data_IF_603776228486
#
_entry.id   IF_603776228486
#
_cell.length_a   1.000
_cell.length_b   1.000
_cell.length_c   1.000
_cell.angle_alpha   90.00
_cell.angle_beta   90.00
_cell.angle_gamma   90.00
#
_symmetry.space_group_name_H-M   'P 1'
#
loop_
_entity.id
_entity.type
_entity.pdbx_description
1 polymer ?
#
# COMPACT_ATOMS: atom_id res chain seq x y z
N UNK A 1 -1.15 -2.45 -26.65
CA UNK A 1 -1.87 -1.36 -25.65
C UNK A 1 -1.72 -0.41 -24.76
N UNK A 2 -1.28 0.89 -25.10
CA UNK A 2 -0.99 2.04 -24.04
C UNK A 2 -1.71 1.77 -22.68
N UNK A 3 -1.79 1.26 -21.61
CA UNK A 3 -2.34 1.71 -20.48
C UNK A 3 -2.25 2.47 -20.04
N UNK A 4 -2.95 3.90 -20.22
CA UNK A 4 -2.91 5.07 -20.02
C UNK A 4 -3.24 5.22 -18.55
N UNK A 5 -2.51 4.93 -17.84
CA UNK A 5 -2.72 5.10 -16.08
C UNK A 5 -2.31 7.02 -15.77
N UNK A 6 -3.35 7.48 -16.14
CA UNK A 6 -3.58 8.56 -15.42
C UNK A 6 -4.42 8.95 -14.00
N UNK A 7 -3.71 8.48 -12.67
CA UNK A 7 -4.21 9.32 -11.85
C UNK A 7 -4.64 10.37 -11.91
N UNK A 8 -6.03 10.84 -11.73
CA UNK A 8 -6.27 11.97 -12.15
C UNK A 8 -6.35 12.70 -10.72
N UNK A 9 -5.46 13.90 -10.20
CA UNK A 9 -5.34 14.49 -8.89
C UNK A 9 -6.33 15.18 -8.89
N UNK A 10 -7.65 15.65 -9.52
CA UNK A 10 -8.34 16.45 -9.26
C UNK A 10 -9.57 15.59 -9.46
N UNK A 11 -9.87 14.38 -9.20
CA UNK A 11 -10.66 13.64 -8.56
C UNK A 11 -11.11 13.76 -7.66
N UNK A 12 -12.06 14.54 -6.69
CA UNK A 12 -12.91 15.10 -5.75
C UNK A 12 -13.66 13.73 -5.52
N UNK A 13 -12.94 12.90 -4.40
CA UNK A 13 -13.38 12.11 -3.27
C UNK A 13 -15.08 13.07 -2.27
N UNK A 14 -15.98 13.01 -3.22
CA UNK A 14 -17.27 13.72 -2.99
C UNK A 14 -17.70 12.57 -2.16
N UNK A 15 -18.02 13.02 -0.79
CA UNK A 15 -18.64 12.08 0.58
C UNK A 15 -19.62 13.43 0.88
N UNK A 16 -20.72 12.73 0.41
CA UNK A 16 -22.44 13.35 0.50
C UNK A 16 -21.86 12.83 2.41
N UNK A 17 -22.24 13.62 3.25
CA UNK A 17 -22.54 13.59 4.72
C UNK A 17 -23.67 14.77 4.87
N UNK A 18 -24.48 14.70 5.39
CA UNK A 18 -25.75 15.73 5.59
C UNK A 18 -26.19 15.83 4.53
N UNK A 19 -26.82 15.56 3.27
CA UNK A 19 -27.26 16.30 2.42
C UNK A 19 -26.34 17.42 1.83
N UNK A 20 -25.48 17.80 1.84
CA UNK A 20 -24.83 18.75 1.90
C UNK A 20 -23.52 18.35 0.76
N UNK A 21 -23.20 18.59 -0.66
CA UNK A 21 -22.63 18.10 -1.31
C UNK A 21 -20.95 18.65 -1.34
N UNK A 22 -20.39 18.91 -0.23
CA UNK A 22 -19.34 19.42 0.32
C UNK A 22 -17.72 18.05 -0.10
N UNK A 23 -17.10 18.65 -0.64
CA UNK A 23 -15.73 17.59 -0.57
C UNK A 23 -15.39 17.89 0.44
N UNK A 24 -14.79 16.57 1.15
CA UNK A 24 -13.85 16.47 2.51
C UNK A 24 -12.67 16.89 2.22
N UNK A 25 -12.05 15.89 1.05
CA UNK A 25 -10.81 15.94 0.87
C UNK A 25 -10.87 15.32 -0.46
N UNK A 26 -9.47 15.84 -1.33
CA UNK A 26 -9.31 15.22 -2.57
C UNK A 26 -7.91 14.58 -2.90
N UNK A 27 -7.99 13.69 -3.61
CA UNK A 27 -6.68 12.92 -3.96
C UNK A 27 -5.15 13.83 -4.28
N UNK A 28 -5.69 14.70 -4.83
CA UNK A 28 -4.27 15.63 -4.75
C UNK A 28 -3.71 16.27 -3.50
N UNK A 29 -4.22 16.02 -2.40
CA UNK A 29 -4.07 16.48 -0.97
C UNK A 29 -3.42 15.48 -0.44
N UNK A 30 -3.41 14.34 -0.71
CA UNK A 30 -1.97 13.11 -0.33
C UNK A 30 -1.37 12.99 -1.35
N UNK A 31 -1.61 12.69 -2.40
CA UNK A 31 -0.56 12.49 -3.70
C UNK A 31 1.06 13.11 -4.06
N UNK A 32 1.67 12.53 -4.48
CA UNK A 32 3.25 13.27 -4.89
C UNK A 32 2.62 13.31 -6.28
N UNK A 33 2.49 14.28 -6.74
CA UNK A 33 2.66 14.19 -7.95
C UNK A 33 4.08 14.38 -8.78
N UNK A 34 3.65 13.26 -10.06
CA UNK A 34 4.98 12.77 -10.60
C UNK A 34 5.61 14.06 -10.94
N UNK A 35 7.06 14.06 -11.31
CA UNK A 35 7.81 15.25 -11.38
C UNK A 35 7.31 16.71 -10.77
N UNK A 36 6.94 17.05 -9.46
CA UNK A 36 6.53 17.74 -8.68
C UNK A 36 7.35 17.77 -7.63
N UNK A 37 8.16 18.80 -7.37
CA UNK A 37 9.07 18.55 -6.48
C UNK A 37 8.38 19.09 -5.05
N UNK A 38 8.34 18.37 -3.67
CA UNK A 38 7.74 18.33 -2.76
C UNK A 38 8.26 18.61 -2.11
N UNK A 39 8.24 18.99 -0.74
CA UNK A 39 9.01 19.30 0.81
C UNK A 39 7.74 18.78 1.55
N UNK A 40 8.10 17.42 2.30
CA UNK A 40 7.48 16.68 3.04
C UNK A 40 6.80 17.58 4.19
N UNK A 41 7.91 18.61 4.94
CA UNK A 41 7.31 19.19 6.35
C UNK A 41 6.07 20.38 5.19
N UNK A 42 6.62 20.81 4.41
CA UNK A 42 5.49 21.95 4.33
C UNK A 42 4.21 22.00 3.50
N UNK A 43 4.42 20.76 2.55
CA UNK A 43 3.62 20.34 1.77
C UNK A 43 2.40 19.20 1.74
N UNK A 44 2.88 18.31 3.23
CA UNK A 44 2.18 17.12 3.91
C UNK A 44 1.91 17.35 5.21
N UNK A 45 0.56 18.15 5.96
CA UNK A 45 0.66 18.12 7.28
C UNK A 45 0.29 16.80 8.23
N UNK A 46 0.95 16.13 8.87
CA UNK A 46 0.85 14.69 9.58
C UNK A 46 -1.14 14.54 10.16
N UNK A 47 -1.24 16.31 10.68
CA UNK A 47 -2.51 16.35 11.83
C UNK A 47 -3.67 16.92 10.27
N UNK A 48 -3.90 16.33 9.56
CA UNK A 48 -4.80 17.08 8.31
C UNK A 48 -5.96 15.70 8.49
N UNK A 49 -6.96 16.22 8.35
CA UNK A 49 -8.14 15.27 8.52
C UNK A 49 -9.41 15.64 7.48
N UNK A 50 -8.96 16.44 6.21
CA UNK A 50 -9.44 16.55 4.65
C UNK A 50 -11.01 17.38 5.27
N UNK A 51 -11.34 17.93 6.56
CA UNK A 51 -12.37 18.45 6.83
C UNK A 51 -12.94 17.70 7.79
N UNK A 52 -12.82 16.93 8.29
CA UNK A 52 -13.41 15.96 9.24
C UNK A 52 -13.70 16.60 10.77
N UNK A 53 -14.81 16.39 11.08
CA UNK A 53 -14.82 17.39 12.70
C UNK A 53 -14.09 16.16 13.41
N UNK A 54 -14.41 14.89 13.23
CA UNK A 54 -13.98 13.78 14.20
C UNK A 54 -14.28 12.34 13.34
N UNK A 55 -13.59 11.15 14.53
CA UNK A 55 -14.00 9.71 13.90
C UNK A 55 -15.18 9.71 13.46
N UNK A 56 -16.35 9.88 14.07
CA UNK A 56 -17.61 9.81 13.93
C UNK A 56 -18.19 10.36 12.71
N UNK A 57 -17.76 11.54 12.07
CA UNK A 57 -18.41 11.57 10.63
C UNK A 57 -17.38 11.07 9.64
N UNK A 58 -16.57 9.98 9.63
CA UNK A 58 -16.21 9.25 8.75
C UNK A 58 -16.35 7.84 8.85
N UNK A 59 -17.35 7.49 10.32
CA UNK A 59 -17.62 6.06 9.98
C UNK A 59 -18.27 5.61 9.39
N UNK A 60 -19.36 6.06 8.68
CA UNK A 60 -19.99 5.61 7.47
C UNK A 60 -19.44 5.16 6.28
N UNK A 61 -18.56 6.30 6.03
CA UNK A 61 -17.81 6.32 4.83
C UNK A 61 -16.22 5.23 4.76
N UNK A 62 -15.84 4.73 5.89
CA UNK A 62 -15.13 3.76 6.36
C UNK A 62 -15.85 2.46 6.20
N UNK A 63 -17.50 2.12 6.64
CA UNK A 63 -17.71 1.28 6.72
C UNK A 63 -17.76 0.43 5.24
N UNK A 64 -18.73 1.94 4.11
CA UNK A 64 -18.61 1.99 3.02
C UNK A 64 -17.25 1.84 1.92
N UNK A 65 -15.96 2.09 2.35
CA UNK A 65 -15.12 1.93 1.79
C UNK A 65 -14.42 0.01 1.95
N UNK A 66 -14.89 -0.22 2.92
CA UNK A 66 -14.80 -1.69 3.03
C UNK A 66 -15.53 -2.55 2.50
N UNK A 67 -16.85 -2.43 1.98
CA UNK A 67 -17.70 -2.89 0.75
C UNK A 67 -17.07 -2.98 -0.71
N UNK A 68 -17.16 -1.61 -0.71
CA UNK A 68 -16.53 -1.53 -1.94
C UNK A 68 -14.78 -1.85 -2.31
N UNK A 69 -14.00 -2.21 -1.59
CA UNK A 69 -12.64 -3.14 -1.37
C UNK A 69 -13.06 -4.13 -1.66
N UNK A 70 -13.73 -5.15 -1.25
CA UNK A 70 -14.39 -6.53 -0.86
C UNK A 70 -14.95 -6.50 -2.37
N UNK A 71 -15.13 -5.62 -2.88
CA UNK A 71 -16.48 -6.18 -4.31
C UNK A 71 -15.23 -5.65 -5.46
N UNK A 72 -14.15 -4.96 -5.30
CA UNK A 72 -13.18 -5.05 -6.24
C UNK A 72 -12.33 -5.62 -6.62
N UNK A 73 -11.61 -6.67 -4.87
CA UNK A 73 -11.23 -7.77 -4.74
C UNK A 73 -11.78 -8.91 -5.56
N UNK A 74 -12.96 -8.93 -5.23
CA UNK A 74 -13.67 -10.05 -5.50
C UNK A 74 -13.83 -10.15 -7.14
N UNK A 75 -13.57 -8.81 -8.11
CA UNK A 75 -13.82 -9.13 -9.34
C UNK A 75 -11.94 -8.94 -9.56
N UNK A 76 -11.05 -8.26 -9.27
CA UNK A 76 -9.40 -8.73 -9.30
C UNK A 76 -9.22 -9.95 -9.42
N UNK A 77 -9.58 -11.07 -8.19
CA UNK A 77 -9.38 -11.95 -8.68
C UNK A 77 -10.37 -12.71 -9.35
N UNK A 78 -11.62 -12.42 -9.04
CA UNK A 78 -12.51 -13.28 -11.14
C UNK A 78 -11.59 -13.66 -11.89
N UNK A 79 -11.25 -12.05 -11.79
CA UNK A 79 -11.09 -11.80 -13.66
C UNK A 79 -9.42 -12.07 -13.99
N UNK A 80 -8.42 -12.19 -12.65
CA UNK A 80 -6.84 -12.71 -12.75
C UNK A 80 -6.04 -11.96 -13.86
N UNK A 81 -6.44 -10.87 -14.48
CA UNK A 81 -5.69 -10.07 -15.62
C UNK A 81 -4.46 -9.43 -14.46
N UNK A 82 -4.83 -8.48 -13.68
CA UNK A 82 -3.99 -8.01 -12.89
C UNK A 82 -3.53 -8.59 -11.04
N UNK A 83 -2.42 -7.84 -10.95
CA UNK A 83 -2.67 -8.03 -9.14
C UNK A 83 -2.61 -6.61 -8.72
N UNK A 84 -2.76 -6.32 -7.44
CA UNK A 84 -2.30 -5.59 -6.65
C UNK A 84 -1.03 -5.85 -5.44
N UNK A 85 -0.02 -4.66 -5.68
CA UNK A 85 0.80 -4.62 -4.72
C UNK A 85 0.93 -3.66 -3.76
N UNK A 86 0.43 -3.71 -2.52
CA UNK A 86 0.37 -2.40 -1.50
C UNK A 86 1.91 -2.53 -1.22
N UNK A 87 2.44 -1.03 -0.61
CA UNK A 87 3.69 -1.09 -0.10
C UNK A 87 3.68 -0.11 0.79
N UNK A 88 3.79 -0.12 2.27
CA UNK A 88 3.34 0.53 3.03
C UNK A 88 5.21 0.53 4.02
N UNK A 89 4.98 2.24 3.98
CA UNK A 89 6.29 2.46 4.57
C UNK A 89 5.65 3.78 5.91
N UNK A 90 6.26 3.49 6.66
CA UNK A 90 6.31 4.70 7.57
C UNK A 90 7.34 4.84 8.69
N UNK A 91 7.69 5.67 9.61
CA UNK A 91 8.51 5.57 11.00
C UNK A 91 7.68 4.84 12.02
N UNK A 92 8.43 3.86 13.12
CA UNK A 92 8.30 3.70 13.75
C UNK A 92 6.90 4.10 14.67
N UNK A 93 6.03 3.16 15.31
CA UNK A 93 4.44 3.71 15.16
C UNK A 93 3.73 4.62 14.80
N UNK A 94 3.73 4.47 13.40
CA UNK A 94 2.76 5.25 12.78
C UNK A 94 1.45 4.29 12.72
N UNK A 95 1.87 3.23 12.80
CA UNK A 95 0.38 2.59 12.45
C UNK A 95 0.27 1.36 11.43
N UNK A 96 1.46 1.01 11.01
CA UNK A 96 1.21 0.66 9.86
C UNK A 96 0.17 -1.05 10.06
N UNK A 97 0.67 -2.13 10.66
CA UNK A 97 -0.13 -2.95 11.51
C UNK A 97 -1.82 -2.73 11.57
N UNK A 98 -2.12 -1.81 12.37
CA UNK A 98 -3.57 -1.19 12.61
C UNK A 98 -3.90 -0.66 10.92
N UNK A 99 -3.41 -0.32 10.20
CA UNK A 99 -3.96 0.29 9.31
C UNK A 99 -4.43 -1.15 8.02
N UNK A 100 -3.04 -2.06 7.87
CA UNK A 100 -3.54 -3.14 7.28
C UNK A 100 -4.87 -3.93 7.69
N UNK A 101 -4.82 -4.08 9.27
CA UNK A 101 -5.94 -4.83 9.74
C UNK A 101 -7.29 -4.15 9.64
N UNK A 102 -7.49 -2.90 9.46
CA UNK A 102 -8.75 -2.22 9.52
C UNK A 102 -9.04 -1.72 8.19
N UNK A 103 -8.31 -1.92 7.32
CA UNK A 103 -8.51 -1.76 6.02
C UNK A 103 -8.70 -2.70 5.04
N UNK A 104 -8.03 -3.89 5.17
CA UNK A 104 -8.49 -5.15 4.98
C UNK A 104 -9.66 -5.76 5.52
N UNK A 105 -10.24 -5.52 6.75
CA UNK A 105 -11.04 -5.70 7.55
C UNK A 105 -12.24 -6.89 6.29
N UNK A 106 -13.09 -6.30 5.65
CA UNK A 106 -13.88 -6.84 4.95
C UNK A 106 -13.08 -7.39 3.18
N UNK A 107 -12.30 -7.63 2.96
CA UNK A 107 -11.58 -8.42 2.17
C UNK A 107 -11.63 -9.43 2.21
N UNK A 108 -11.81 -10.77 1.38
CA UNK A 108 -11.73 -12.33 1.15
C UNK A 108 -9.80 -12.51 1.38
N UNK A 109 -9.61 -13.26 2.96
CA UNK A 109 -8.68 -13.53 2.73
C UNK A 109 -7.39 -14.43 2.00
N UNK A 110 -8.25 -15.43 1.22
CA UNK A 110 -7.99 -16.12 0.05
C UNK A 110 -7.36 -15.37 -1.27
N UNK A 111 -7.60 -13.90 -1.10
CA UNK A 111 -7.36 -12.93 -1.96
C UNK A 111 -5.94 -12.27 -1.58
N UNK A 112 -5.83 -12.48 -0.82
CA UNK A 112 -4.60 -11.38 -0.08
C UNK A 112 -3.59 -12.19 1.11
N UNK A 113 -2.41 -11.57 0.48
CA UNK A 113 -1.21 -12.05 1.33
C UNK A 113 -0.46 -10.77 1.60
N UNK A 114 -0.02 -10.99 2.96
CA UNK A 114 0.61 -9.95 3.81
C UNK A 114 2.58 -10.62 4.28
N UNK A 115 3.61 -9.55 3.60
CA UNK A 115 4.67 -9.88 3.93
C UNK A 115 4.98 -8.73 4.78
N UNK A 116 5.76 -9.02 5.96
CA UNK A 116 6.77 -7.98 6.42
C UNK A 116 7.84 -8.57 6.74
N UNK A 117 9.07 -7.20 6.04
CA UNK A 117 10.00 -7.18 5.61
C UNK A 117 10.51 -6.62 6.90
N UNK A 118 11.30 -7.32 7.50
CA UNK A 118 12.17 -7.17 8.51
C UNK A 118 13.64 -7.01 8.33
N UNK A 119 14.55 -6.94 9.22
CA UNK A 119 16.29 -7.16 8.69
C UNK A 119 16.45 -8.69 8.19
N UNK A 120 17.03 -8.68 6.74
CA UNK A 120 17.23 -9.55 5.88
C UNK A 120 18.32 -10.57 6.84
N UNK A 121 17.69 -12.14 6.78
CA UNK A 121 18.40 -12.98 7.04
C UNK A 121 19.85 -13.17 6.43
N UNK A 122 20.65 -13.89 6.97
CA UNK A 122 21.81 -14.31 6.14
C UNK A 122 21.79 -14.94 5.00
N UNK A 123 20.39 -15.70 4.57
CA UNK A 123 20.30 -16.41 3.54
C UNK A 123 20.00 -15.32 2.44
N UNK A 124 19.14 -14.36 2.41
CA UNK A 124 18.84 -13.14 2.14
C UNK A 124 20.16 -12.08 1.98
N UNK A 125 21.10 -11.90 2.62
CA UNK A 125 22.26 -11.18 2.09
C UNK A 125 23.17 -12.06 1.44
N UNK A 126 23.04 -12.75 0.98
CA UNK A 126 23.75 -13.55 -0.35
C UNK A 126 23.08 -13.27 -1.86
N UNK A 127 21.81 -12.57 -2.08
CA UNK A 127 21.22 -12.38 -2.85
C UNK A 127 21.33 -10.95 -3.16
N UNK A 128 20.80 -9.69 -4.32
CA UNK A 128 20.36 -8.54 -4.52
C UNK A 128 19.27 -8.18 -3.45
N UNK A 129 18.75 -6.88 -3.30
CA UNK A 129 18.43 -6.44 -2.21
C UNK A 129 16.55 -6.40 -2.66
N UNK A 130 16.73 -6.58 -3.82
CA UNK A 130 15.25 -6.82 -4.35
C UNK A 130 14.81 -8.45 -4.62
N UNK A 131 15.61 -9.30 -4.76
CA UNK A 131 15.74 -10.91 -4.53
C UNK A 131 14.11 -11.19 -3.64
N UNK A 132 14.38 -10.72 -2.29
CA UNK A 132 13.18 -11.18 -1.24
C UNK A 132 12.17 -10.70 -1.53
N UNK A 133 12.10 -9.45 -2.43
CA UNK A 133 10.57 -8.83 -2.90
C UNK A 133 10.24 -9.67 -3.69
N UNK A 134 10.68 -9.74 -5.01
CA UNK A 134 10.56 -10.58 -6.04
C UNK A 134 9.61 -12.35 -5.97
N UNK A 135 10.17 -12.72 -4.21
CA UNK A 135 9.96 -13.93 -3.79
C UNK A 135 8.37 -13.97 -3.17
N UNK A 136 8.36 -12.65 -3.01
CA UNK A 136 7.09 -12.07 -2.27
C UNK A 136 6.02 -11.38 -3.43
N UNK A 137 5.92 -11.43 -4.30
CA UNK A 137 5.22 -10.39 -5.58
C UNK A 137 4.14 -11.16 -5.08
N UNK A 138 2.83 -10.77 -5.36
CA UNK A 138 1.26 -11.34 -5.44
C UNK A 138 1.33 -12.13 -7.02
N UNK A 139 0.49 -13.06 -6.80
CA UNK A 139 0.41 -13.81 -8.57
C UNK A 139 -0.89 -13.05 -8.85
N UNK A 140 -1.53 -12.97 -10.37
CA UNK A 140 -2.45 -12.40 -11.02
C UNK A 140 -3.60 -12.91 -10.16
N UNK A 141 -4.53 -11.64 -9.89
CA UNK A 141 -5.92 -12.03 -9.01
C UNK A 141 -5.61 -11.80 -7.76
N UNK A 142 -4.60 -11.50 -7.25
CA UNK A 142 -4.41 -11.57 -6.09
C UNK A 142 -3.97 -9.61 -5.03
N UNK A 143 -4.31 -9.12 -3.94
CA UNK A 143 -3.70 -8.39 -3.21
C UNK A 143 -2.31 -8.69 -2.38
N UNK A 144 -1.34 -8.24 -3.16
CA UNK A 144 0.37 -8.89 -2.00
C UNK A 144 0.23 -7.10 -1.21
N UNK A 145 0.53 -7.07 0.43
CA UNK A 145 0.72 -6.10 0.92
C UNK A 145 2.09 -6.28 1.72
N UNK A 146 3.22 -5.29 1.21
CA UNK A 146 4.46 -5.30 2.12
C UNK A 146 4.34 -4.46 3.17
N UNK A 147 4.59 -5.16 4.56
CA UNK A 147 4.69 -4.51 5.48
C UNK A 147 6.30 -3.62 5.48
N UNK A 148 6.27 -2.69 5.66
CA UNK A 148 7.78 -2.47 4.90
C UNK A 148 8.67 -2.94 3.29
N UNK A 149 9.33 -2.47 3.25
CA UNK A 149 10.01 -3.21 1.93
C UNK A 149 11.33 -3.26 1.14
N UNK A 150 11.11 -3.20 -0.27
CA UNK A 150 12.94 -2.97 -0.68
C UNK A 150 13.28 -1.71 -0.49
N UNK A 151 12.30 -0.51 -0.02
CA UNK A 151 12.31 0.73 -0.04
C UNK A 151 13.37 0.89 1.51
N UNK A 152 13.30 -0.07 2.39
CA UNK A 152 14.11 -0.16 3.46
C UNK A 152 15.71 0.43 2.94
N UNK A 153 15.71 -0.12 1.49
CA UNK A 153 17.32 0.33 1.43
C UNK A 153 17.55 1.85 0.97
N UNK A 154 16.80 2.37 0.91
CA UNK A 154 16.46 3.79 0.56
C UNK A 154 16.51 4.22 1.75
N UNK A 155 15.96 4.16 2.63
CA UNK A 155 15.75 4.42 4.13
C UNK A 155 16.67 4.00 5.51
N UNK A 156 16.45 2.43 5.41
CA UNK A 156 17.47 2.66 6.86
C UNK A 156 18.58 2.47 6.32
N UNK A 157 19.02 1.71 5.41
CA UNK A 157 20.72 1.64 4.92
C UNK A 157 21.18 3.04 4.83
N UNK A 158 20.16 4.05 4.17
CA UNK A 158 20.93 5.64 3.99
C UNK A 158 21.16 6.21 5.57
N UNK A 159 20.48 5.31 6.49
CA UNK A 159 20.71 5.95 7.97
C UNK A 159 21.46 5.70 8.37
N UNK A 160 21.41 4.25 8.75
CA UNK A 160 22.50 3.60 8.92
C UNK A 160 23.96 2.71 7.80
N UNK A 161 24.76 3.60 7.76
CA UNK A 161 25.72 3.29 6.50
C UNK A 161 26.26 1.98 7.08
N UNK A 162 26.82 1.52 8.50
CA UNK A 162 27.20 0.32 8.85
C UNK A 162 25.89 -0.75 8.25
N UNK A 163 25.13 -0.60 7.71
CA UNK A 163 24.52 -1.47 7.11
C UNK A 163 24.97 -2.12 5.83
N UNK A 164 24.64 -1.11 5.04
CA UNK A 164 25.27 -1.07 3.60
C UNK A 164 26.74 -1.89 3.78
N UNK A 165 27.87 -1.39 4.51
CA UNK A 165 28.93 -1.67 4.75
C UNK A 165 29.18 -3.53 4.97
N UNK A 166 27.92 -4.50 5.78
CA UNK A 166 27.95 -5.42 5.21
C UNK A 166 27.04 -6.35 3.88
N UNK A 167 26.57 -5.33 2.89
CA UNK A 167 26.28 -6.07 2.07
C UNK A 167 27.31 -6.79 1.19
N UNK A 168 27.35 -7.39 0.06
CA UNK A 168 28.59 -8.33 -0.80
C UNK A 168 28.53 -7.47 -1.78
N UNK A 169 28.63 -6.13 -2.23
CA UNK A 169 28.79 -5.88 -3.04
C UNK A 169 30.53 -5.17 -4.12
N UNK A 170 30.35 -5.43 -5.29
CA UNK A 170 31.64 -4.74 -5.68
C UNK A 170 32.36 -3.75 -4.90
N UNK A 171 33.36 -3.05 -5.54
CA UNK A 171 34.11 -1.96 -4.64
C UNK A 171 33.66 -1.19 -5.94
N UNK A 172 33.73 -1.33 -6.98
CA UNK A 172 33.01 -0.42 -8.27
C UNK A 172 31.83 0.37 -7.99
N UNK A 173 30.67 -0.29 -7.63
CA UNK A 173 29.10 -0.41 -7.04
C UNK A 173 29.31 0.30 -5.84
N UNK A 174 30.03 -0.33 -5.04
CA UNK A 174 30.19 0.12 -3.28
C UNK A 174 31.14 1.92 -3.43
N UNK A 175 31.48 1.85 -4.46
CA UNK A 175 32.41 3.58 -4.16
C UNK A 175 31.75 4.46 -5.36
N UNK A 176 31.17 3.75 -6.11
CA UNK A 176 30.04 4.93 -7.09
C UNK A 176 29.13 5.55 -6.11
N UNK A 177 28.58 6.33 -7.16
CA UNK A 177 26.59 6.79 -7.03
C UNK A 177 26.12 5.83 -6.40
N UNK A 178 25.58 5.06 -5.49
CA UNK A 178 24.72 3.60 -5.13
C UNK A 178 23.70 4.51 -4.80
N UNK A 179 23.40 5.70 -4.10
CA UNK A 179 22.17 5.89 -3.93
C UNK A 179 21.00 6.48 -5.40
N UNK A 180 21.86 6.75 -6.18
CA UNK A 180 21.33 7.53 -7.60
C UNK A 180 21.34 6.00 -8.32
N UNK A 181 22.17 4.83 -7.97
CA UNK A 181 21.96 3.63 -8.48
C UNK A 181 20.47 3.07 -7.77
N UNK A 182 20.00 2.85 -6.92
CA UNK A 182 19.26 2.01 -6.34
C UNK A 182 17.59 3.18 -6.43
N UNK A 183 17.66 4.29 -6.61
CA UNK A 183 17.05 5.17 -6.61
C UNK A 183 16.09 4.48 -8.71
N UNK A 184 16.73 4.61 -9.04
CA UNK A 184 16.56 3.86 -10.59
C UNK A 184 16.46 2.48 -10.68
N UNK A 185 17.46 1.69 -9.86
CA UNK A 185 17.03 -0.01 -10.34
C UNK A 185 15.11 0.38 -9.24
N UNK A 186 14.96 0.78 -8.46
CA UNK A 186 13.36 0.44 -8.08
C UNK A 186 12.79 1.00 -9.04
N UNK A 187 12.77 2.08 -9.69
CA UNK A 187 12.02 2.79 -10.58
C UNK A 187 11.66 1.91 -11.75
N UNK A 188 12.61 0.94 -12.29
CA UNK A 188 12.93 0.26 -13.21
C UNK A 188 11.96 -1.10 -12.74
N UNK A 189 12.25 -1.32 -11.70
CA UNK A 189 11.42 -2.55 -10.75
C UNK A 189 10.09 -2.47 -11.06
N UNK A 190 9.52 -1.01 -10.42
CA UNK A 190 8.17 -0.88 -10.40
C UNK A 190 7.54 -0.99 -12.14
N UNK A 191 8.26 -0.04 -12.68
CA UNK A 191 7.80 0.30 -14.13
C UNK A 191 7.88 -1.41 -14.60
N UNK A 192 8.63 -2.02 -14.37
CA UNK A 192 8.57 -3.91 -14.90
C UNK A 192 7.51 -4.34 -14.19
N UNK A 193 7.29 -4.05 -12.80
CA UNK A 193 5.49 -5.13 -12.57
C UNK A 193 4.66 -4.60 -13.12
N UNK A 194 4.64 -2.82 -13.46
CA UNK A 194 3.74 -2.29 -13.57
C UNK A 194 3.12 -2.66 -15.21
N UNK A 195 4.10 -2.95 -16.32
CA UNK A 195 4.05 -3.22 -17.00
C UNK A 195 3.53 -5.53 -17.70
N UNK A 196 3.73 -5.67 -16.38
CA UNK A 196 3.37 -7.17 -16.50
C UNK A 196 2.26 -7.79 -15.36
N UNK A 197 1.30 -6.49 -15.21
CA UNK A 197 -0.09 -6.61 -14.46
C UNK A 197 -0.08 -5.97 -13.15
N UNK A 198 1.21 -6.07 -12.49
CA UNK A 198 1.82 -6.23 -11.28
C UNK A 198 1.13 -4.84 -10.48
N UNK A 199 0.14 -3.93 -10.04
CA UNK A 199 0.08 -2.81 -9.76
C UNK A 199 0.33 -2.04 -8.40
N UNK A 200 1.56 -1.29 -8.57
CA UNK A 200 2.13 -0.74 -7.28
C UNK A 200 1.57 0.13 -6.66
N UNK A 201 0.73 0.17 -5.13
CA UNK A 201 0.38 1.60 -4.19
C UNK A 201 1.11 1.26 -3.42
N UNK A 202 1.56 2.98 -3.70
CA UNK A 202 2.88 3.12 -2.38
C UNK A 202 2.10 3.90 -1.93
N UNK A 203 2.45 3.84 -0.33
CA UNK A 203 1.73 4.73 0.67
C UNK A 203 3.13 5.24 1.90
N UNK A 204 2.89 6.15 1.81
CA UNK A 204 3.68 6.84 2.97
C UNK A 204 2.62 7.32 4.10
N UNK A 205 2.94 6.25 5.60
CA UNK A 205 2.10 6.97 6.89
C UNK A 205 2.94 7.66 7.21
N UNK A 206 2.26 9.37 6.78
CA UNK A 206 3.31 10.46 7.74
C UNK A 206 2.90 11.17 8.88
N UNK A 207 3.52 10.40 9.97
CA UNK A 207 3.12 10.89 11.30
C UNK A 207 4.10 11.88 11.73
N UNK A 208 3.36 12.87 13.34
CA UNK A 208 4.60 13.55 13.48
C UNK A 208 5.15 13.00 14.31
N UNK A 209 6.71 13.74 15.18
CA UNK A 209 7.30 13.06 16.12
C UNK A 209 6.69 13.40 17.72
N UNK A 210 5.54 14.61 17.63
CA UNK A 210 4.51 14.14 18.60
C UNK A 210 3.83 13.38 18.83
N UNK A 211 3.29 13.08 17.91
CA UNK A 211 2.39 11.74 17.83
C UNK A 211 3.24 10.57 17.85
N UNK A 212 4.00 10.10 17.21
CA UNK A 212 5.27 9.19 18.08
C UNK A 212 5.71 8.83 19.05
N UNK A 213 5.84 10.13 20.09
CA UNK A 213 6.42 10.12 20.79
C UNK A 213 5.23 9.75 22.33
N UNK A 214 3.43 10.46 21.98
CA UNK A 214 2.56 9.91 22.33
C UNK A 214 2.63 8.44 22.75
N UNK A 215 1.84 7.74 21.29
CA UNK A 215 2.17 6.65 21.08
C UNK A 215 3.33 5.44 21.76
N UNK A 216 4.39 6.19 21.52
CA UNK A 216 5.46 5.20 22.50
C UNK A 216 4.99 5.06 23.89
N UNK A 217 4.81 6.35 24.33
CA UNK A 217 4.66 6.35 26.23
C UNK A 217 3.24 5.41 25.90
N UNK A 218 2.11 5.31 25.20
CA UNK A 218 1.22 4.29 25.16
C UNK A 218 1.23 3.20 25.14
N UNK A 219 2.32 2.71 24.95
CA UNK A 219 3.17 1.25 24.45
C UNK A 219 3.56 0.99 25.96
N UNK A 220 4.25 1.98 26.48
CA UNK A 220 4.86 1.46 27.97
C UNK A 220 3.68 1.33 28.79
N UNK A 221 2.95 2.52 28.93
CA UNK A 221 1.79 2.42 30.11
C UNK A 221 0.71 1.49 29.66
N UNK A 222 0.58 1.16 28.81
CA UNK A 222 -0.79 -0.11 28.58
C UNK A 222 -0.35 -1.58 28.60
N UNK A 223 -0.32 -2.30 29.41
CA UNK A 223 0.55 -3.60 29.58
C UNK A 223 0.02 -4.35 28.25
N UNK A 224 -1.28 -4.26 27.85
CA UNK A 224 -1.82 -5.25 26.54
C UNK A 224 -0.85 -4.71 25.05
N UNK A 225 -0.01 -4.09 25.62
CA UNK A 225 0.75 -3.09 24.35
C UNK A 225 2.23 -3.39 24.31
N UNK A 226 2.62 -3.32 25.89
CA UNK A 226 4.00 -3.74 25.84
C UNK A 226 4.87 -4.46 25.22
N UNK A 227 4.51 -5.66 24.68
CA UNK A 227 5.00 -6.67 23.91
C UNK A 227 5.26 -6.06 21.90
N UNK A 228 4.64 -4.52 21.93
CA UNK A 228 4.82 -3.94 20.36
C UNK A 228 6.29 -3.07 20.72
N UNK A 229 6.76 -2.51 22.31
CA UNK A 229 7.81 -1.70 22.61
C UNK A 229 8.64 -2.63 22.04
N UNK A 230 9.84 -1.84 22.02
CA UNK A 230 11.51 -1.92 21.31
C UNK A 230 12.74 -0.35 22.09
N UNK A 231 13.20 -0.55 23.01
CA UNK A 231 14.27 -0.07 22.57
C UNK A 231 15.05 0.15 21.68
N UNK A 232 15.21 -0.50 20.66
CA UNK A 232 15.55 0.11 19.35
C UNK A 232 14.60 1.16 18.43
N UNK A 233 13.40 1.09 19.25
CA UNK A 233 12.58 2.06 18.33
C UNK A 233 12.92 3.27 18.73
N UNK A 234 13.29 3.63 20.07
CA UNK A 234 13.54 4.88 20.68
C UNK A 234 14.83 5.44 20.39
N UNK A 235 16.54 4.39 19.99
CA UNK A 235 17.42 5.06 19.01
C UNK A 235 16.96 5.34 18.09
N UNK A 236 16.32 4.57 17.28
CA UNK A 236 15.90 5.03 16.24
C UNK A 236 15.38 6.75 15.95
N UNK A 237 14.56 6.90 16.48
CA UNK A 237 13.51 8.48 17.07
C UNK A 237 15.12 9.36 17.22
N UNK A 238 16.20 9.01 17.56
CA UNK A 238 17.27 9.96 17.23
C UNK A 238 17.78 10.48 16.20
N UNK A 239 17.53 9.64 14.95
CA UNK A 239 17.84 9.79 13.61
C UNK A 239 16.61 10.28 12.92
N UNK A 240 15.25 10.86 13.64
CA UNK A 240 14.14 11.67 12.79
C UNK A 240 14.39 12.31 11.92
N UNK A 241 15.53 13.27 11.66
CA UNK A 241 15.54 14.12 10.67
C UNK A 241 16.11 13.40 9.72
N UNK A 242 17.19 12.78 9.87
CA UNK A 242 17.94 12.13 9.13
C UNK A 242 16.75 10.95 7.63
N UNK A 243 16.09 10.29 8.48
CA UNK A 243 14.34 10.01 8.36
C UNK A 243 13.51 10.94 7.03
N UNK A 244 13.33 11.73 8.00
CA UNK A 244 12.66 12.45 7.20
C UNK A 244 13.18 13.30 5.59
N UNK A 245 14.18 13.51 5.94
CA UNK A 245 15.21 13.88 4.84
C UNK A 245 15.26 12.53 3.38
N UNK A 246 14.93 11.11 4.38
CA UNK A 246 15.85 10.12 3.51
C UNK A 246 14.12 9.96 2.30
N UNK A 247 13.01 9.81 3.65
CA UNK A 247 11.71 9.95 3.17
C UNK A 247 11.22 11.25 1.46
N UNK A 248 11.76 12.01 2.35
CA UNK A 248 11.52 13.34 1.41
C UNK A 248 12.27 12.80 -0.17
N UNK A 249 13.19 12.45 -0.22
CA UNK A 249 13.74 11.86 -1.31
C UNK A 249 13.66 11.03 -2.16
N UNK A 250 12.99 9.92 -0.90
CA UNK A 250 12.11 8.27 -1.80
C UNK A 250 10.78 8.96 -2.58
N UNK A 251 10.00 10.05 -2.23
CA UNK A 251 9.05 10.77 -2.69
C UNK A 251 9.33 11.54 -4.10
N UNK A 252 10.05 12.18 -3.83
CA UNK A 252 10.87 12.75 -4.72
C UNK A 252 11.11 12.15 -6.12
N UNK A 253 11.53 11.22 -5.41
CA UNK A 253 12.62 10.48 -6.86
C UNK A 253 11.54 8.95 -7.50
N UNK A 254 11.38 8.71 -6.50
CA UNK A 254 10.36 7.41 -6.73
C UNK A 254 8.92 7.86 -7.43
N UNK A 255 8.20 8.92 -7.00
CA UNK A 255 6.59 8.90 -7.51
C UNK A 255 6.51 9.03 -8.61
N UNK A 256 6.36 7.91 -9.67
CA UNK A 256 6.28 8.13 -11.25
C UNK A 256 5.21 7.99 -11.51
N UNK A 257 4.54 7.95 -12.58
CA UNK A 257 3.11 8.13 -13.50
C UNK A 257 2.53 6.76 -13.36
N UNK A 258 3.14 5.36 -13.34
CA UNK A 258 2.76 4.40 -13.06
C UNK A 258 2.54 3.71 -11.46
N UNK A 259 3.55 4.30 -11.28
CA UNK A 259 3.72 4.12 -9.26
C UNK A 259 3.94 5.27 -8.75
N UNK A 260 2.63 6.47 -8.67
CA UNK A 260 3.01 7.12 -7.41
C UNK A 260 2.71 7.02 -6.13
N UNK A 261 3.22 7.91 -5.37
CA UNK A 261 3.18 8.03 -4.06
C UNK A 261 2.04 8.38 -3.27
N UNK A 262 1.25 7.68 -2.77
CA UNK A 262 0.03 8.76 -1.53
C UNK A 262 0.71 9.04 0.41
N UNK A 263 0.55 10.34 0.31
CA UNK A 263 1.36 10.44 1.54
C UNK A 263 -0.08 10.78 2.43
N UNK A 264 0.31 9.53 3.62
CA UNK A 264 -1.52 9.71 4.59
C UNK A 264 -1.27 10.40 5.02
N UNK A 265 -2.15 11.24 5.60
CA UNK A 265 -1.74 11.94 7.40
C UNK A 265 -1.68 10.74 8.74
N UNK A 266 -1.04 10.87 9.43
CA UNK A 266 -1.36 9.58 10.52
C UNK A 266 -1.33 9.95 11.66
N UNK A 267 -1.55 10.74 12.33
CA UNK A 267 -1.84 11.29 13.66
C UNK A 267 -2.81 11.26 14.12
N UNK A 268 -4.09 11.30 12.94
CA UNK A 268 -5.21 10.47 13.00
C UNK A 268 -5.47 9.62 12.79
N UNK A 269 -5.52 8.01 13.28
CA UNK A 269 -5.61 6.61 12.84
C UNK A 269 -6.76 6.49 12.29
N UNK A 270 -7.97 6.87 12.36
CA UNK A 270 -9.16 6.79 11.41
C UNK A 270 -9.30 7.75 10.29
N UNK A 271 -8.56 8.62 9.97
CA UNK A 271 -8.06 9.47 9.29
C UNK A 271 -7.29 8.75 8.18
N UNK A 272 -6.21 8.55 8.67
CA UNK A 272 -5.30 7.39 8.19
C UNK A 272 -5.47 5.81 7.15
N UNK A 273 -6.76 5.50 8.01
CA UNK A 273 -7.81 4.06 7.80
C UNK A 273 -8.51 4.65 6.62
N UNK A 274 -9.23 5.81 6.71
CA UNK A 274 -10.07 6.44 5.91
C UNK A 274 -9.19 6.54 4.16
N UNK A 275 -8.07 7.74 4.22
CA UNK A 275 -7.26 7.60 2.98
C UNK A 275 -6.77 6.79 2.26
N UNK A 276 -6.27 5.89 3.27
CA UNK A 276 -5.70 4.13 2.87
C UNK A 276 -6.99 3.87 1.86
N UNK A 277 -7.95 3.74 2.54
CA UNK A 277 -8.98 3.01 1.72
C UNK A 277 -9.27 3.91 0.85
N UNK A 278 -9.59 4.94 0.49
CA UNK A 278 -9.80 5.88 -0.81
C UNK A 278 -8.94 5.53 -1.62
N UNK A 279 -7.51 5.48 -1.42
CA UNK A 279 -6.34 5.57 -2.46
C UNK A 279 -6.33 4.23 -3.18
N UNK A 280 -6.47 3.11 -2.12
CA UNK A 280 -6.71 1.85 -2.78
C UNK A 280 -7.89 1.17 -4.08
N UNK A 281 -9.48 2.27 -3.17
CA UNK A 281 -9.96 2.21 -3.78
C UNK A 281 -10.09 2.75 -5.20
N UNK A 282 -9.67 3.94 -5.73
CA UNK A 282 -9.34 4.84 -6.53
C UNK A 282 -8.33 4.10 -7.11
N UNK A 283 -7.52 3.59 -7.25
CA UNK A 283 -6.56 2.52 -8.21
C UNK A 283 -7.24 1.51 -8.36
N UNK A 284 -7.88 0.14 -7.52
CA UNK A 284 -8.56 -0.68 -8.27
C UNK A 284 -10.13 -0.35 -9.37
N UNK A 285 -10.58 0.90 -9.31
CA UNK A 285 -11.64 1.07 -9.95
C UNK A 285 -11.13 2.04 -11.16
N UNK A 286 -10.17 2.19 -11.22
CA UNK A 286 -9.25 2.66 -12.60
C UNK A 286 -8.78 1.18 -13.44
N UNK A 287 -8.77 0.50 -13.15
CA UNK A 287 -8.53 -1.44 -13.92
C UNK A 287 -9.65 -1.33 -14.25
N UNK A 288 -11.07 -0.65 -14.56
CA UNK A 288 -12.52 -1.44 -14.80
C UNK A 288 -12.50 -3.36 -14.98
N UNK A 289 -12.34 -3.47 -13.49
CA UNK A 289 -12.32 -4.67 -13.23
C UNK A 289 -13.86 -5.06 -13.67
N UNK A 290 -13.44 -6.79 -14.07
CA UNK A 290 -14.91 -6.97 -14.28
C UNK A 290 -14.65 -8.54 -13.95
N UNK A 291 -16.14 -9.42 -13.80
CA UNK A 291 -16.39 -10.59 -13.55
C UNK A 291 -16.36 -11.01 -14.82
N UNK A 292 -15.60 -12.28 -15.40
CA UNK A 292 -15.67 -13.06 -16.60
C UNK A 292 -16.82 -12.99 -16.83
N UNK A 293 -17.35 -13.21 -18.48
CA UNK A 293 -18.12 -13.65 -18.79
C UNK A 293 -18.22 -14.84 -19.49
N UNK A 294 -19.07 -15.39 -19.33
CA UNK A 294 -18.81 -16.89 -19.94
C UNK A 294 -19.45 -16.99 -21.26
N UNK A 295 -19.05 -17.91 -21.87
CA UNK A 295 -19.57 -17.96 -23.87
C UNK A 295 -21.05 -18.32 -23.34
N UNK A 296 -21.90 -18.43 -24.89
CA UNK A 296 -23.11 -18.30 -25.25
C UNK A 296 -23.58 -20.39 -24.89
N UNK A 297 -22.50 -20.86 -25.27
CA UNK A 297 -22.53 -22.14 -25.16
C UNK A 297 -22.51 -22.83 -23.71
N UNK A 298 -21.32 -21.74 -22.78
CA UNK A 298 -21.10 -22.63 -21.36
C UNK A 298 -22.77 -21.84 -20.60
N UNK A 299 -23.25 -20.81 -21.39
CA UNK A 299 -24.19 -20.51 -20.65
C UNK A 299 -25.32 -21.67 -20.66
N UNK A 300 -25.52 -21.64 -21.69
CA UNK A 300 -26.62 -22.64 -22.51
C UNK A 300 -26.61 -24.14 -21.21
N UNK A 301 -25.10 -24.93 -21.52
CA UNK A 301 -24.76 -25.80 -20.61
C UNK A 301 -25.26 -25.47 -19.07
N UNK A 302 -24.80 -24.12 -18.62
CA UNK A 302 -24.96 -23.86 -17.25
C UNK A 302 -26.56 -24.14 -16.53
N UNK A 303 -27.40 -23.28 -17.72
CA UNK A 303 -29.16 -23.92 -17.45
C UNK A 303 -29.28 -25.27 -17.58
N UNK A 304 -28.85 -25.74 -18.73
CA UNK A 304 -28.88 -27.21 -18.51
C UNK A 304 -29.16 -28.01 -16.87
N UNK A 305 -27.48 -27.85 -16.64
CA UNK A 305 -27.28 -28.25 -15.40
C UNK A 305 -28.64 -28.05 -14.31
N UNK A 306 -28.51 -26.63 -14.35
CA UNK A 306 -29.26 -25.90 -13.26
C UNK A 306 -31.19 -26.42 -12.90
N UNK A 307 -31.82 -26.82 -14.57
CA UNK A 307 -32.79 -27.57 -14.53
C UNK A 307 -32.60 -28.99 -13.96
N UNK A 308 -31.41 -29.70 -14.31
CA UNK A 308 -31.28 -31.34 -13.22
C UNK A 308 -31.30 -30.71 -12.08
N UNK A 309 -30.38 -29.80 -11.70
CA UNK A 309 -30.19 -29.65 -10.46
C UNK A 309 -31.84 -29.63 -9.42
N UNK A 310 -32.51 -28.58 -9.99
CA UNK A 310 -33.81 -27.99 -9.75
C UNK A 310 -34.80 -29.27 -9.83
N UNK A 311 -34.62 -30.39 -10.46
CA UNK A 311 -35.90 -31.56 -10.97
C UNK A 311 -35.06 -32.50 -10.21
N UNK A 312 -34.24 -32.49 -8.98
CA UNK A 312 -33.71 -33.46 -8.49
C UNK A 312 -32.87 -34.66 -8.95
N UNK A 313 -32.39 -34.27 -10.53
CA UNK A 313 -32.00 -35.54 -11.23
C UNK A 313 -30.42 -35.17 -11.33
N UNK A 314 -29.90 -35.54 -9.86
CA UNK A 314 -28.43 -35.87 -9.90
C UNK A 314 -28.06 -37.16 -11.09
N UNK A 315 -28.14 -37.31 -11.82
CA UNK A 315 -27.25 -38.01 -12.82
C UNK A 315 -25.86 -38.01 -12.38
N UNK A 316 -24.96 -38.83 -12.31
CA UNK A 316 -23.79 -39.24 -11.97
C UNK A 316 -22.99 -38.59 -13.66
N UNK A 317 -22.72 -37.60 -13.11
CA UNK A 317 -21.06 -37.27 -14.09
C UNK A 317 -20.14 -37.47 -13.66
N UNK A 318 -20.11 -39.18 -14.19
CA UNK A 318 -19.13 -39.91 -14.07
C UNK A 318 -18.05 -39.80 -15.60
N UNK A 319 -17.33 -39.44 -16.04
CA UNK A 319 -16.25 -39.11 -17.03
C UNK A 319 -15.13 -38.33 -17.42
#
# INVERSE_FOLDING_TARGET
MKLRWKLDPKRKIAIPIDGSNKVRFRLEDILVTPGKKISLKRDFDPGFRGGYRGKEAALERVASNAGRLASLQEKLYAQGDYSLLIILQAMDAAGKDGTIRHVMSGVNPQGCHVTSFKAPSASELKHDYLWRASQALPESGMIGIFNRSYYEELLVVRVHPEILAKQKLPDAVRNGNIWKQRFREINNFEEHLFCNGVIPVKIFLNVSKEEQRKRFLARIDEPAKNWKFSIGDCKEREHWDKYQKAFEDVLNRTSTKFAPWFVIPADHKWFARLAVSEAICTVLERLDLKFPTVSKERREELLRIRESLANGEARNASD
#
